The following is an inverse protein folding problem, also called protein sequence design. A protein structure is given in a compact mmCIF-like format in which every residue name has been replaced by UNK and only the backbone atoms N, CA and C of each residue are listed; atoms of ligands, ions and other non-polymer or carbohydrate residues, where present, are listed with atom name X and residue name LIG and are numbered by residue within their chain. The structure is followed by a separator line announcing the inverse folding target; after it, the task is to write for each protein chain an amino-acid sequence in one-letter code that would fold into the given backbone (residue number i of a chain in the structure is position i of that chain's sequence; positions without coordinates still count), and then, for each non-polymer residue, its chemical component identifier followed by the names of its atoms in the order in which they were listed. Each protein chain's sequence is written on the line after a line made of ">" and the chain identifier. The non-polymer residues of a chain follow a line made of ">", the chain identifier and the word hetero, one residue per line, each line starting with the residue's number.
data_IF_678248252093
#
_entry.id   IF_678248252093
#
_cell.length_a   1.000
_cell.length_b   1.000
_cell.length_c   1.000
_cell.angle_alpha   90.00
_cell.angle_beta   90.00
_cell.angle_gamma   90.00
#
_symmetry.space_group_name_H-M   'P 1'
#
loop_
_entity.id
_entity.type
_entity.pdbx_description
1 polymer ?
#
# COMPACT_ATOMS: atom_id res chain seq x y z
N UNK A 1 -10.70 18.15 -8.93
CA UNK A 1 -9.79 17.38 -8.23
C UNK A 1 -9.52 15.79 -8.41
N UNK A 2 -8.42 15.51 -8.71
CA UNK A 2 -8.44 13.74 -8.83
C UNK A 2 -9.09 12.89 -8.00
N UNK A 3 -9.22 13.13 -6.73
CA UNK A 3 -9.53 12.54 -5.78
C UNK A 3 -11.43 13.06 -5.81
N UNK A 4 -12.02 14.04 -6.18
CA UNK A 4 -13.42 13.84 -6.42
C UNK A 4 -14.15 13.83 -7.86
N UNK A 5 -13.45 13.02 -8.48
CA UNK A 5 -13.61 12.48 -10.19
C UNK A 5 -14.93 11.41 -9.90
N UNK A 6 -14.89 10.56 -9.08
CA UNK A 6 -15.86 9.07 -8.82
C UNK A 6 -15.76 8.81 -7.75
N UNK A 7 -16.13 7.54 -7.38
CA UNK A 7 -16.81 6.85 -6.21
C UNK A 7 -14.93 6.25 -5.24
N UNK A 8 -14.90 7.52 -4.49
CA UNK A 8 -13.59 7.18 -3.68
C UNK A 8 -14.14 6.39 -2.25
N UNK A 9 -13.76 5.27 -2.29
CA UNK A 9 -13.79 4.86 -1.20
C UNK A 9 -12.58 4.90 -0.01
N UNK A 10 -12.84 4.72 1.02
CA UNK A 10 -11.75 4.88 2.55
C UNK A 10 -11.16 3.53 1.89
N UNK A 11 -9.93 3.52 2.39
CA UNK A 11 -9.90 1.86 3.14
C UNK A 11 -10.71 1.29 4.31
N UNK A 12 -10.39 -0.22 4.19
CA UNK A 12 -11.53 -0.58 5.30
C UNK A 12 -10.26 -1.00 6.32
N UNK A 13 -9.11 -0.52 6.49
CA UNK A 13 -8.07 -1.01 7.67
C UNK A 13 -7.60 0.47 7.81
N UNK A 14 -7.61 1.82 7.21
CA UNK A 14 -7.23 2.78 7.05
C UNK A 14 -8.06 3.79 6.91
N UNK A 15 -9.33 4.21 7.61
CA UNK A 15 -10.48 5.27 6.99
C UNK A 15 -10.02 6.61 6.89
N UNK A 16 -9.08 7.23 7.55
CA UNK A 16 -8.18 8.16 6.86
C UNK A 16 -7.28 8.56 5.69
N UNK A 17 -7.51 7.27 4.64
CA UNK A 17 -6.87 6.91 3.71
C UNK A 17 -7.64 6.14 2.39
N UNK A 18 -7.89 6.63 1.03
CA UNK A 18 -9.01 6.12 0.41
C UNK A 18 -8.09 5.96 -0.61
N UNK A 19 -8.75 4.87 -1.40
CA UNK A 19 -7.97 3.94 -2.47
C UNK A 19 -8.05 5.00 -3.88
N UNK A 20 -8.31 5.79 -4.14
CA UNK A 20 -8.11 6.97 -5.27
C UNK A 20 -6.56 7.29 -4.75
N UNK A 21 -6.21 8.10 -3.43
CA UNK A 21 -5.06 7.87 -3.13
C UNK A 21 -3.72 7.42 -3.34
N UNK A 22 -3.76 6.10 -3.00
CA UNK A 22 -3.00 5.25 -3.06
C UNK A 22 -2.97 5.61 -5.21
N UNK A 23 -3.68 5.34 -5.74
CA UNK A 23 -3.97 4.92 -7.01
C UNK A 23 -3.02 6.38 -7.66
N UNK A 24 -3.23 7.62 -7.05
CA UNK A 24 -2.20 8.64 -7.43
C UNK A 24 -1.36 8.87 -7.09
N UNK A 25 -1.39 8.04 -6.25
CA UNK A 25 0.56 7.54 -5.51
C UNK A 25 1.29 6.67 -6.70
N UNK A 26 0.45 5.86 -7.34
CA UNK A 26 1.02 4.70 -7.96
C UNK A 26 1.36 5.39 -9.22
N UNK A 27 0.84 6.14 -9.82
CA UNK A 27 0.78 7.03 -11.09
C UNK A 27 1.78 8.14 -11.19
N UNK A 28 1.80 9.01 -9.83
CA UNK A 28 2.47 10.07 -10.01
C UNK A 28 3.96 9.91 -9.30
N UNK A 29 3.96 9.11 -8.14
CA UNK A 29 5.44 8.82 -7.38
C UNK A 29 6.60 7.66 -7.36
N UNK A 30 6.28 6.94 -9.14
CA UNK A 30 6.94 5.90 -9.88
C UNK A 30 6.88 4.94 -8.36
N UNK A 31 6.07 4.08 -7.89
CA UNK A 31 6.36 3.28 -7.41
C UNK A 31 6.04 1.52 -8.14
N UNK A 32 7.25 1.10 -7.50
CA UNK A 32 7.14 -0.42 -8.31
C UNK A 32 7.21 -1.13 -7.44
N UNK A 33 7.13 -1.39 -6.05
CA UNK A 33 7.32 -2.20 -5.15
C UNK A 33 6.40 -1.74 -3.97
N UNK A 34 5.46 -2.73 -3.07
CA UNK A 34 4.65 -2.10 -2.39
C UNK A 34 5.74 -1.59 -1.34
N UNK A 35 6.91 -1.75 -0.91
CA UNK A 35 7.67 -1.03 0.39
C UNK A 35 7.47 0.13 -0.29
N UNK A 36 7.39 0.49 -1.49
CA UNK A 36 8.19 2.48 -1.75
C UNK A 36 6.63 2.92 -1.49
N UNK A 37 5.79 2.44 -1.25
CA UNK A 37 4.90 2.91 -0.89
C UNK A 37 4.47 3.03 0.75
N UNK A 38 4.79 1.89 1.41
CA UNK A 38 5.08 1.56 2.73
C UNK A 38 5.86 2.50 3.84
N UNK A 39 7.00 2.40 3.11
CA UNK A 39 8.20 3.01 3.72
C UNK A 39 8.80 4.17 3.21
N UNK A 40 7.99 4.36 2.06
CA UNK A 40 8.89 6.19 1.26
C UNK A 40 7.90 6.84 0.82
N UNK A 41 6.88 6.39 0.47
CA UNK A 41 5.67 7.72 0.21
C UNK A 41 4.53 7.75 1.27
N UNK A 42 4.61 7.31 2.10
CA UNK A 42 3.78 7.29 2.78
C UNK A 42 4.72 7.24 4.08
N UNK A 43 4.05 7.53 5.29
CA UNK A 43 4.13 7.69 7.25
C UNK A 43 4.08 6.17 7.95
N UNK A 44 3.09 5.23 7.18
CA UNK A 44 2.66 4.22 7.88
C UNK A 44 3.59 3.48 8.79
N UNK A 45 4.99 3.05 7.90
CA UNK A 45 5.69 2.17 9.03
C UNK A 45 6.30 3.09 10.23
N UNK A 46 6.59 4.40 9.91
CA UNK A 46 7.17 4.90 11.07
C UNK A 46 6.52 5.49 11.82
N UNK A 47 5.20 5.57 11.60
CA UNK A 47 4.21 5.90 12.73
C UNK A 47 3.72 4.71 13.77
N UNK A 48 3.97 3.97 13.04
CA UNK A 48 3.88 2.50 13.78
C UNK A 48 2.23 2.10 12.98
N UNK A 49 1.63 2.37 11.88
CA UNK A 49 0.12 1.98 12.19
C UNK A 49 0.15 1.00 10.76
N UNK A 50 0.86 -0.10 10.21
CA UNK A 50 0.47 -1.29 9.47
C UNK A 50 0.24 -2.27 10.56
N UNK A 51 -0.51 -2.53 9.77
CA UNK A 51 -1.17 -3.78 10.33
C UNK A 51 -1.36 -4.92 9.25
N UNK A 52 -1.21 -6.59 9.61
CA UNK A 52 -1.05 -7.66 8.42
C UNK A 52 -2.34 -7.19 7.73
N UNK A 53 -3.45 -6.95 8.09
CA UNK A 53 -4.54 -6.97 7.00
C UNK A 53 -4.80 -5.31 5.93
N UNK A 54 -4.11 -4.44 6.37
CA UNK A 54 -3.89 -3.21 5.80
C UNK A 54 -2.90 -3.17 5.04
N UNK A 55 -1.52 -4.67 4.99
CA UNK A 55 -0.79 -4.43 4.14
C UNK A 55 -1.03 -5.41 3.19
N UNK A 56 -2.19 -5.96 3.40
CA UNK A 56 -2.50 -7.35 2.16
C UNK A 56 -3.49 -6.48 1.37
N UNK A 57 -4.75 -5.32 2.16
CA UNK A 57 -5.50 -4.18 1.46
C UNK A 57 -4.70 -3.74 0.67
N UNK A 58 -3.45 -2.84 1.31
CA UNK A 58 -2.73 -2.01 0.14
C UNK A 58 -2.11 -2.67 -1.03
N UNK A 59 -1.62 -4.17 -0.79
CA UNK A 59 -0.97 -4.11 -2.14
C UNK A 59 -2.32 -4.74 -3.02
N UNK A 60 -3.50 -4.99 -2.51
CA UNK A 60 -4.75 -5.23 -3.55
C UNK A 60 -4.43 -3.74 -4.33
N UNK A 61 -5.05 -2.56 -3.46
CA UNK A 61 -5.43 -1.65 -4.24
C UNK A 61 -4.05 -1.05 -5.10
N UNK A 62 -2.77 -0.78 -4.80
CA UNK A 62 -1.83 -0.60 -5.32
C UNK A 62 -1.41 -1.65 -6.28
N UNK A 63 -1.52 -2.73 -6.39
CA UNK A 63 -1.44 -3.78 -7.32
C UNK A 63 -2.69 -3.55 -8.52
N UNK A 64 -4.13 -3.13 -8.36
CA UNK A 64 -4.71 -3.00 -9.05
C UNK A 64 -4.31 -1.74 -10.37
N UNK A 65 -3.70 -0.34 -9.49
CA UNK A 65 -3.18 0.25 -9.85
C UNK A 65 -2.36 0.26 -10.78
N UNK A 66 -1.58 -0.77 -10.72
CA UNK A 66 0.10 -1.14 -11.02
C UNK A 66 -0.20 -2.22 -12.54
N UNK A 67 -1.61 -2.60 -12.20
CA UNK A 67 -1.69 -3.97 -13.54
C UNK A 67 -1.37 -5.23 -12.66
N UNK A 68 -0.97 -5.66 -11.06
CA UNK A 68 -0.06 -6.90 -10.89
C UNK A 68 -1.52 -7.40 -10.99
N UNK A 69 -0.47 -9.03 -11.08
CA UNK A 69 -1.96 -10.53 -11.00
C UNK A 69 -1.90 -10.35 -9.64
N UNK A 70 -2.80 -11.19 -9.09
CA UNK A 70 -2.91 -12.17 -8.03
C UNK A 70 -1.77 -12.74 -7.20
N UNK A 71 -1.26 -13.33 -7.93
CA UNK A 71 0.08 -14.01 -7.51
C UNK A 71 1.00 -12.88 -7.21
N UNK A 72 1.38 -11.69 -8.14
CA UNK A 72 2.10 -10.77 -7.53
C UNK A 72 1.69 -9.93 -6.64
N UNK A 73 0.57 -9.61 -6.34
CA UNK A 73 -0.13 -8.83 -5.28
C UNK A 73 0.82 -9.58 -3.54
N UNK A 74 0.49 -10.97 -4.07
CA UNK A 74 0.47 -12.07 -2.56
C UNK A 74 1.87 -11.70 -2.34
N UNK A 75 2.90 -12.17 -3.51
CA UNK A 75 4.35 -12.03 -3.33
C UNK A 75 4.93 -10.76 -2.66
N UNK A 76 4.24 -9.58 -3.84
CA UNK A 76 4.78 -8.10 -3.09
C UNK A 76 4.65 -7.95 -1.58
N UNK A 77 3.32 -8.44 -0.70
CA UNK A 77 2.52 -8.52 0.52
C UNK A 77 3.78 -9.34 1.26
N UNK A 78 4.09 -10.42 0.80
CA UNK A 78 4.99 -11.59 1.75
C UNK A 78 6.49 -10.70 1.47
N UNK A 79 6.76 -10.26 0.46
CA UNK A 79 8.38 -9.48 0.25
C UNK A 79 8.34 -8.44 1.12
N UNK A 80 7.19 -7.41 1.37
CA UNK A 80 7.35 -5.78 2.26
C UNK A 80 7.02 -6.69 3.72
N UNK A 81 6.32 -7.69 3.88
CA UNK A 81 6.53 -7.91 5.30
C UNK A 81 7.55 -8.73 5.96
N UNK A 82 8.46 -9.55 4.58
CA UNK A 82 9.96 -9.62 5.32
C UNK A 82 11.37 -8.98 5.25
N UNK A 83 10.67 -7.86 4.44
CA UNK A 83 11.61 -6.84 4.29
C UNK A 83 11.37 -6.02 6.16
N UNK A 84 10.22 -5.41 6.16
CA UNK A 84 9.95 -5.38 7.74
C UNK A 84 10.30 -5.97 8.93
N UNK A 85 10.30 -7.16 8.91
CA UNK A 85 10.84 -7.82 9.99
C UNK A 85 12.34 -8.03 10.13
N UNK A 86 12.97 -8.03 8.88
CA UNK A 86 14.45 -8.44 8.80
C UNK A 86 15.05 -7.04 8.99
N UNK A 87 14.29 -6.00 8.29
CA UNK A 87 15.68 -4.56 8.52
C UNK A 87 14.79 -3.45 8.96
N UNK A 88 13.58 -3.57 9.40
CA UNK A 88 13.20 -2.21 10.54
C UNK A 88 12.71 -3.25 11.82
N UNK A 89 12.47 -4.75 12.05
CA UNK A 89 12.41 -5.15 13.42
C UNK A 89 11.00 -5.14 13.71
N UNK A 90 10.01 -4.87 12.81
CA UNK A 90 8.52 -4.90 12.58
C UNK A 90 7.85 -6.21 12.01
N UNK A 91 7.11 -6.67 12.65
CA UNK A 91 6.52 -8.24 12.84
C UNK A 91 4.90 -7.88 13.17
N UNK A 92 3.91 -8.54 11.37
CA UNK A 92 2.78 -7.95 11.98
C UNK A 92 2.33 -9.52 11.29
#
# INVERSE_FOLDING_TARGET
>A
AFMAADDDAALEHKPDMTRREIAFLAQHEKIVHLDDLLLRRTMLAFLGELTRPLVDELADVLGDALGWSKTQKKAEAARALELLADRHGVRL
#
